data_IF_177660591788
#
_entry.id   IF_177660591788
#
_cell.length_a   1.000
_cell.length_b   1.000
_cell.length_c   1.000
_cell.angle_alpha   90.00
_cell.angle_beta   90.00
_cell.angle_gamma   90.00
#
_symmetry.space_group_name_H-M   'P 1'
#
loop_
_entity.id
_entity.type
_entity.pdbx_description
1 polymer ?
#
# COMPACT_ATOMS: atom_id res chain seq x y z
N UNK A 1 -62.14 -13.92 -20.77
CA UNK A 1 -60.88 -12.98 -20.75
C UNK A 1 -59.28 -13.94 -20.78
N UNK A 2 -58.79 -13.72 -21.33
CA UNK A 2 -57.93 -14.66 -21.55
C UNK A 2 -56.34 -13.67 -20.58
N UNK A 3 -55.89 -14.03 -20.06
CA UNK A 3 -54.33 -13.49 -19.09
C UNK A 3 -53.50 -13.73 -19.88
N UNK A 4 -52.70 -12.59 -20.41
CA UNK A 4 -51.32 -12.94 -21.00
C UNK A 4 -50.52 -12.43 -19.69
N UNK A 5 -49.50 -13.63 -19.69
CA UNK A 5 -48.31 -13.50 -18.45
C UNK A 5 -47.42 -13.15 -19.28
N UNK A 6 -46.83 -12.37 -18.75
CA UNK A 6 -45.42 -11.47 -19.01
C UNK A 6 -44.55 -11.78 -18.20
N UNK A 7 -43.67 -12.75 -18.93
CA UNK A 7 -42.19 -12.87 -18.49
C UNK A 7 -41.87 -12.15 -18.53
N UNK A 8 -40.88 -11.20 -17.15
CA UNK A 8 -39.75 -10.54 -17.24
C UNK A 8 -38.50 -10.92 -17.68
N UNK A 9 -37.75 -10.97 -18.45
CA UNK A 9 -36.28 -10.98 -18.42
C UNK A 9 -35.65 -10.32 -17.59
N UNK A 10 -35.14 -10.89 -16.81
CA UNK A 10 -34.05 -9.83 -15.84
C UNK A 10 -32.48 -10.07 -16.62
N UNK A 11 -32.10 -9.34 -16.97
CA UNK A 11 -30.98 -9.04 -17.64
C UNK A 11 -29.59 -9.63 -17.10
N UNK A 12 -28.96 -10.36 -17.25
CA UNK A 12 -27.65 -10.94 -16.57
C UNK A 12 -26.50 -9.98 -16.51
N UNK A 13 -26.52 -8.91 -16.37
CA UNK A 13 -25.28 -8.05 -17.01
C UNK A 13 -24.43 -7.77 -15.54
N UNK A 14 -25.69 -7.72 -14.61
CA UNK A 14 -25.02 -7.39 -12.70
C UNK A 14 -24.17 -8.97 -12.88
N UNK A 15 -23.87 -9.87 -13.34
CA UNK A 15 -22.81 -10.87 -13.22
C UNK A 15 -21.55 -10.47 -13.61
N UNK A 16 -21.34 -10.04 -15.36
CA UNK A 16 -20.45 -10.02 -15.75
C UNK A 16 -19.35 -8.38 -14.83
N UNK A 17 -19.85 -7.93 -14.61
CA UNK A 17 -19.65 -6.63 -14.01
C UNK A 17 -18.95 -7.54 -13.10
N UNK A 18 -19.45 -8.20 -12.19
CA UNK A 18 -18.52 -8.56 -10.89
C UNK A 18 -17.85 -9.63 -11.15
N UNK A 19 -17.65 -10.02 -12.16
CA UNK A 19 -16.45 -11.51 -12.82
C UNK A 19 -15.28 -10.72 -13.17
N UNK A 20 -15.54 -8.99 -13.82
CA UNK A 20 -14.59 -8.70 -13.96
C UNK A 20 -13.86 -7.20 -13.28
N UNK A 21 -14.80 -7.25 -12.05
CA UNK A 21 -14.22 -6.63 -10.55
C UNK A 21 -13.45 -7.61 -9.92
N UNK A 22 -13.73 -8.99 -10.05
CA UNK A 22 -13.18 -9.90 -8.96
C UNK A 22 -11.86 -10.23 -10.35
N UNK A 23 -11.66 -10.20 -11.56
CA UNK A 23 -10.49 -9.89 -12.39
C UNK A 23 -9.47 -8.89 -12.19
N UNK A 24 -8.57 -8.77 -11.45
CA UNK A 24 -7.47 -7.47 -11.28
C UNK A 24 -7.60 -7.07 -10.04
N UNK A 25 -8.51 -7.24 -8.78
CA UNK A 25 -8.34 -6.70 -7.80
C UNK A 25 -7.60 -7.93 -7.04
N UNK A 26 -6.88 -7.51 -6.15
CA UNK A 26 -6.21 -8.14 -4.76
C UNK A 26 -7.16 -7.74 -3.30
N UNK A 27 -7.66 -8.77 -3.03
CA UNK A 27 -8.31 -8.46 -1.71
C UNK A 27 -6.69 -8.94 -0.75
N UNK A 28 -7.06 -8.01 0.18
CA UNK A 28 -6.58 -7.97 1.22
C UNK A 28 -6.92 -7.38 2.56
N UNK A 29 -7.06 -8.45 3.51
CA UNK A 29 -7.78 -8.58 5.04
C UNK A 29 -6.63 -7.98 5.92
N UNK A 30 -6.54 -7.42 7.16
CA UNK A 30 -5.63 -7.05 8.06
C UNK A 30 -6.91 -8.26 9.39
N UNK A 31 -5.78 -8.69 10.08
CA UNK A 31 -6.25 -9.30 11.14
C UNK A 31 -5.01 -9.14 12.39
N UNK A 32 -5.41 -9.80 13.60
CA UNK A 32 -4.09 -9.37 14.80
C UNK A 32 -4.43 -10.63 15.45
N UNK A 33 -3.46 -11.53 15.62
CA UNK A 33 -3.21 -12.57 16.50
C UNK A 33 -2.46 -12.03 17.89
N UNK A 34 -3.47 -12.21 18.86
CA UNK A 34 -3.45 -11.73 19.90
C UNK A 34 -2.38 -12.72 20.59
N UNK A 35 -2.45 -13.98 20.50
CA UNK A 35 -1.46 -14.89 21.30
C UNK A 35 0.28 -15.26 20.90
N UNK A 36 -0.06 -14.22 19.31
CA UNK A 36 1.40 -14.40 19.29
C UNK A 36 2.22 -13.30 19.33
N UNK A 37 1.29 -12.04 19.39
CA UNK A 37 1.20 -10.68 19.40
C UNK A 37 1.47 -10.12 17.88
N UNK A 38 0.98 -10.68 16.61
CA UNK A 38 1.32 -10.42 15.22
C UNK A 38 -0.02 -9.70 14.53
N UNK A 39 0.67 -8.76 13.66
CA UNK A 39 -0.23 -8.02 12.97
C UNK A 39 -0.15 -8.68 11.03
N UNK A 40 -1.04 -9.12 10.95
CA UNK A 40 -1.12 -10.00 9.21
C UNK A 40 -1.99 -9.28 8.31
N UNK A 41 -1.05 -9.05 7.16
CA UNK A 41 -2.03 -9.05 5.93
C UNK A 41 -2.23 -10.45 5.46
N UNK A 42 -3.05 -10.52 5.12
CA UNK A 42 -3.81 -11.79 4.19
C UNK A 42 -4.39 -11.44 3.00
N UNK A 43 -3.26 -11.87 1.74
CA UNK A 43 -3.68 -11.14 0.69
C UNK A 43 -4.03 -12.52 -0.19
N UNK A 44 -5.27 -12.33 -1.21
CA UNK A 44 -5.83 -13.32 -1.90
C UNK A 44 -5.25 -13.69 -2.96
N UNK A 45 -4.50 -13.33 -3.52
CA UNK A 45 -2.96 -13.53 -4.29
C UNK A 45 -1.66 -12.64 -4.11
N UNK A 46 -0.92 -13.25 -3.75
CA UNK A 46 0.99 -12.60 -4.15
C UNK A 46 1.90 -12.69 -5.71
N UNK A 47 0.97 -13.07 -6.35
CA UNK A 47 1.15 -13.11 -7.56
C UNK A 47 0.51 -12.39 -8.51
N UNK A 48 0.99 -11.52 -9.23
CA UNK A 48 -0.46 -10.29 -9.85
C UNK A 48 0.28 -10.33 -11.39
N UNK A 49 -0.61 -10.00 -12.22
CA UNK A 49 -0.45 -9.34 -13.52
C UNK A 49 0.15 -8.21 -13.23
N UNK A 50 0.88 -7.78 -14.86
CA UNK A 50 1.19 -6.28 -14.82
C UNK A 50 0.07 -5.67 -15.23
N UNK A 51 0.14 -4.35 -15.42
CA UNK A 51 -0.81 -3.16 -15.47
C UNK A 51 -1.67 -2.67 -14.10
N UNK A 52 -2.67 -2.69 -14.51
CA UNK A 52 -3.75 -1.72 -13.20
C UNK A 52 -4.24 -2.71 -12.30
N UNK A 53 -4.35 -2.84 -11.42
CA UNK A 53 -4.57 -3.37 -10.05
C UNK A 53 -5.05 -2.90 -9.08
N UNK A 54 -6.16 -3.26 -8.48
CA UNK A 54 -7.14 -3.21 -7.59
C UNK A 54 -6.73 -3.36 -6.59
N UNK A 55 -6.87 -2.70 -5.10
CA UNK A 55 -6.50 -3.33 -3.91
C UNK A 55 -7.49 -2.95 -2.96
N UNK A 56 -8.17 -3.92 -2.86
CA UNK A 56 -9.41 -3.71 -1.91
C UNK A 56 -9.07 -4.36 -0.70
N UNK A 57 -8.87 -3.03 0.74
CA UNK A 57 -8.04 -3.22 1.70
C UNK A 57 -8.94 -3.05 2.60
N UNK A 58 -9.61 -4.67 3.63
CA UNK A 58 -10.95 -4.49 4.28
C UNK A 58 -9.88 -4.94 5.96
N UNK A 59 -10.23 -3.78 6.63
CA UNK A 59 -9.49 -4.23 8.23
C UNK A 59 -10.43 -4.58 8.94
N UNK A 60 -10.13 -6.11 9.32
CA UNK A 60 -11.10 -6.89 9.87
C UNK A 60 -10.74 -6.92 11.48
N UNK A 61 -9.35 -5.72 11.88
CA UNK A 61 -8.89 -5.94 13.26
C UNK A 61 -9.80 -5.10 14.04
N UNK A 62 -9.32 -4.82 15.51
CA UNK A 62 -9.30 -3.57 15.87
C UNK A 62 -8.75 -2.27 15.91
N UNK A 63 -7.58 -2.68 15.31
CA UNK A 63 -6.35 -1.94 15.31
C UNK A 63 -6.84 -0.54 14.08
N UNK A 64 -6.53 0.21 13.62
CA UNK A 64 -5.70 1.08 12.65
C UNK A 64 -4.83 0.48 11.64
N UNK A 65 -4.81 0.61 10.60
CA UNK A 65 -3.96 -0.03 9.76
C UNK A 65 -3.08 0.88 8.48
N UNK A 66 -2.28 0.58 8.09
CA UNK A 66 -1.67 1.49 6.72
C UNK A 66 -1.32 0.47 6.04
N UNK A 67 -1.76 0.57 4.28
CA UNK A 67 -1.01 -0.29 3.46
C UNK A 67 -0.59 0.45 2.55
N UNK A 68 1.09 0.35 2.05
CA UNK A 68 1.74 0.89 1.34
C UNK A 68 3.09 0.24 0.98
N UNK A 69 2.68 0.02 -0.82
CA UNK A 69 3.39 -0.75 -1.39
C UNK A 69 4.81 -0.46 -2.18
N UNK A 70 5.64 -1.13 -2.05
CA UNK A 70 6.95 -0.23 -2.50
C UNK A 70 7.34 -1.38 -3.45
N UNK A 71 7.92 -0.55 -4.65
CA UNK A 71 8.59 -1.43 -5.49
C UNK A 71 10.33 -1.60 -5.25
N UNK A 72 10.51 -2.94 -5.56
CA UNK A 72 12.18 -3.25 -4.99
C UNK A 72 13.22 -2.64 -6.49
N UNK A 73 13.68 -2.36 -6.09
CA UNK A 73 14.70 -2.00 -7.23
C UNK A 73 15.72 -3.45 -7.59
N UNK A 74 16.25 -3.56 -8.81
CA UNK A 74 17.06 -4.57 -9.21
C UNK A 74 17.94 -5.21 -8.50
N UNK A 75 18.73 -3.96 -8.11
CA UNK A 75 19.55 -4.15 -7.11
C UNK A 75 19.50 -4.62 -6.16
N UNK A 76 18.37 -4.37 -5.25
CA UNK A 76 17.57 -5.66 -4.06
C UNK A 76 17.44 -6.68 -4.73
N UNK A 77 17.11 -7.09 -5.48
CA UNK A 77 16.77 -7.86 -5.81
C UNK A 77 17.91 -8.94 -6.19
N UNK A 78 19.01 -8.56 -6.73
CA UNK A 78 19.81 -9.27 -7.12
C UNK A 78 20.67 -9.49 -5.80
N UNK A 79 20.83 -8.48 -4.45
CA UNK A 79 21.64 -8.53 -3.67
C UNK A 79 20.54 -9.89 -2.48
N UNK A 80 19.31 -9.80 -2.43
CA UNK A 80 18.65 -10.77 -2.12
C UNK A 80 18.77 -12.12 -2.09
N UNK A 81 19.17 -12.46 -3.41
CA UNK A 81 19.58 -13.58 -4.19
C UNK A 81 20.89 -13.81 -4.01
N UNK A 82 21.84 -12.76 -3.91
CA UNK A 82 23.36 -13.14 -3.73
C UNK A 82 23.57 -13.51 -1.85
N UNK A 83 22.25 -12.97 -1.56
CA UNK A 83 22.75 -13.13 0.34
C UNK A 83 21.79 -14.59 0.57
N UNK A 84 21.25 -15.52 -0.62
CA UNK A 84 20.26 -16.10 -0.62
C UNK A 84 19.09 -16.05 0.26
N UNK A 85 18.51 -15.29 0.17
CA UNK A 85 17.71 -14.48 1.22
C UNK A 85 15.98 -14.70 0.04
N UNK A 86 14.96 -14.79 1.04
CA UNK A 86 13.64 -14.06 0.10
C UNK A 86 13.72 -12.83 -0.27
N UNK A 87 13.39 -12.28 -0.85
CA UNK A 87 12.63 -10.80 -1.15
C UNK A 87 11.81 -10.29 0.63
N UNK A 88 11.35 -10.68 0.96
CA UNK A 88 10.60 -10.30 2.05
C UNK A 88 11.23 -10.53 3.37
N UNK A 89 12.44 -11.77 3.24
CA UNK A 89 13.84 -11.72 4.70
C UNK A 89 14.48 -10.71 4.08
N UNK A 90 15.12 -10.24 3.66
CA UNK A 90 15.95 -9.29 2.42
C UNK A 90 15.60 -7.65 3.28
N UNK A 91 14.22 -8.06 2.62
CA UNK A 91 13.60 -6.34 3.27
C UNK A 91 13.12 -6.34 4.76
N UNK A 92 12.87 -7.30 5.07
CA UNK A 92 13.07 -7.26 7.21
C UNK A 92 14.29 -7.01 7.72
N UNK A 93 15.20 -7.54 7.37
CA UNK A 93 16.80 -7.34 7.64
C UNK A 93 17.46 -6.32 7.38
N UNK A 94 17.21 -5.52 6.54
CA UNK A 94 17.87 -4.41 5.26
C UNK A 94 17.43 -3.20 5.72
N UNK A 95 15.60 -3.23 6.09
CA UNK A 95 14.76 -2.16 6.51
C UNK A 95 14.45 -2.33 7.66
N UNK A 96 13.29 -2.91 7.59
CA UNK A 96 12.14 -2.70 8.85
C UNK A 96 12.76 -3.14 10.02
N UNK A 97 14.01 -3.67 10.04
CA UNK A 97 14.32 -4.41 11.87
C UNK A 97 14.94 -3.21 11.64
N UNK A 98 16.26 -2.12 11.02
CA UNK A 98 16.85 -1.18 11.53
C UNK A 98 15.78 -0.11 11.27
N UNK A 99 14.93 0.18 10.97
CA UNK A 99 13.39 1.41 10.78
C UNK A 99 13.34 0.77 12.89
N UNK A 100 12.81 -0.08 13.23
CA UNK A 100 12.41 -0.50 14.89
C UNK A 100 13.38 -0.01 15.78
N UNK A 101 14.82 -0.49 14.99
CA UNK A 101 16.48 -0.19 16.04
C UNK A 101 15.98 1.11 16.38
N UNK A 102 16.00 1.73 15.23
CA UNK A 102 16.68 3.48 15.15
C UNK A 102 15.82 4.28 15.79
N UNK A 103 14.05 3.46 15.51
CA UNK A 103 13.39 4.49 15.97
C UNK A 103 12.71 4.41 17.63
N UNK A 104 13.53 3.17 18.36
CA UNK A 104 12.98 3.15 19.92
C UNK A 104 13.92 4.40 20.56
N UNK A 105 15.00 4.45 20.63
CA UNK A 105 15.98 5.53 21.38
C UNK A 105 15.21 6.76 20.85
N UNK A 106 14.49 7.33 19.81
CA UNK A 106 14.11 8.81 19.70
C UNK A 106 12.19 8.61 20.38
N UNK A 107 12.09 7.67 20.37
CA UNK A 107 10.35 7.40 21.00
C UNK A 107 10.53 7.76 22.07
N UNK A 108 11.25 6.75 22.73
CA UNK A 108 12.05 7.08 24.45
C UNK A 108 12.40 8.52 25.01
N UNK A 109 12.93 9.37 24.11
CA UNK A 109 13.67 10.53 24.08
C UNK A 109 14.88 10.62 24.29
N UNK A 110 15.59 9.79 24.08
CA UNK A 110 17.10 9.60 24.04
C UNK A 110 17.87 10.44 22.78
N UNK A 111 17.30 10.30 21.73
CA UNK A 111 17.64 10.93 20.36
C UNK A 111 16.69 11.91 19.89
N UNK A 112 17.71 13.27 19.63
CA UNK A 112 16.94 13.94 18.84
C UNK A 112 16.14 14.12 17.28
N UNK A 113 14.76 14.18 16.78
CA UNK A 113 14.77 13.77 15.42
C UNK A 113 15.78 13.83 14.46
N UNK A 114 16.37 14.89 14.42
CA UNK A 114 17.70 14.89 13.21
C UNK A 114 18.86 13.58 13.64
N UNK A 115 19.04 13.17 14.80
CA UNK A 115 20.10 12.40 15.39
C UNK A 115 19.50 10.79 14.91
N UNK A 116 17.96 10.37 15.12
CA UNK A 116 17.54 9.57 14.78
C UNK A 116 17.45 9.21 13.27
N UNK A 117 17.01 10.20 12.55
CA UNK A 117 16.97 10.27 10.98
C UNK A 117 18.13 9.92 10.20
N UNK A 118 19.67 10.98 10.68
CA UNK A 118 20.86 10.75 10.16
C UNK A 118 21.42 9.06 10.44
N UNK A 119 20.97 8.25 11.83
CA UNK A 119 21.54 7.64 12.19
C UNK A 119 20.47 5.77 11.28
N UNK A 120 19.06 6.68 11.13
CA UNK A 120 18.82 5.09 10.20
C UNK A 120 19.31 5.38 8.54
N UNK A 121 19.50 6.38 7.98
CA UNK A 121 19.79 6.58 7.48
C UNK A 121 21.37 6.03 7.18
N UNK A 122 22.08 6.19 8.04
CA UNK A 122 23.50 5.28 7.44
C UNK A 122 22.97 3.80 7.76
N UNK A 123 22.35 3.86 8.94
CA UNK A 123 22.18 2.35 8.88
C UNK A 123 21.81 1.17 8.07
N UNK A 124 20.43 2.03 7.71
CA UNK A 124 19.69 1.58 5.93
C UNK A 124 21.33 1.22 4.82
N UNK A 125 21.92 2.60 4.54
CA UNK A 125 22.34 2.46 3.67
C UNK A 125 23.28 1.36 3.55
N UNK A 126 24.11 1.33 4.46
CA UNK A 126 25.36 0.08 5.27
C UNK A 126 24.42 -1.59 4.98
N UNK A 127 23.77 -1.53 5.20
CA UNK A 127 22.56 -2.68 5.16
C UNK A 127 22.05 -2.90 3.75
N UNK A 128 21.57 -2.29 2.87
CA UNK A 128 20.20 -1.75 1.85
C UNK A 128 21.38 -0.58 1.34
N UNK A 129 22.33 -0.76 0.55
CA UNK A 129 22.80 0.21 -0.53
C UNK A 129 21.92 0.53 -1.49
N UNK A 130 21.13 -0.16 -2.03
CA UNK A 130 20.06 0.02 -2.81
C UNK A 130 18.93 0.38 -2.81
N UNK A 131 18.82 0.78 -1.03
CA UNK A 131 17.31 1.39 -0.58
C UNK A 131 17.06 2.95 -1.41
N UNK A 132 17.86 3.93 -1.05
CA UNK A 132 17.69 5.20 -1.64
C UNK A 132 18.52 5.72 -2.65
N UNK A 133 17.70 6.48 -2.72
CA UNK A 133 18.05 7.47 -4.45
C UNK A 133 19.13 6.93 -5.75
N UNK A 134 17.95 6.36 -6.30
CA UNK A 134 16.43 6.23 -6.99
C UNK A 134 15.94 5.18 -5.87
N UNK A 135 16.78 4.08 -5.67
CA UNK A 135 15.74 3.20 -5.01
C UNK A 135 14.71 2.56 -5.07
N UNK A 136 14.07 2.05 -3.75
CA UNK A 136 13.05 1.46 -3.39
C UNK A 136 12.20 3.05 -3.82
N UNK A 137 11.06 2.58 -4.31
CA UNK A 137 9.99 3.57 -4.77
C UNK A 137 8.58 3.19 -4.35
N UNK A 138 7.56 4.35 -4.01
CA UNK A 138 6.52 3.89 -3.19
C UNK A 138 5.19 4.06 -4.18
N UNK A 139 4.79 2.76 -4.60
CA UNK A 139 3.39 3.02 -5.86
C UNK A 139 2.44 3.00 -5.22
N UNK A 140 2.63 4.02 -3.83
CA UNK A 140 1.22 3.75 -3.63
C UNK A 140 0.02 2.96 -2.37
N UNK A 141 -1.08 2.66 -2.85
CA UNK A 141 -1.98 1.93 -1.97
C UNK A 141 -3.01 2.23 -1.03
N UNK A 142 -3.71 2.05 -0.74
CA UNK A 142 -5.15 2.19 0.58
C UNK A 142 -4.86 3.37 1.68
N UNK A 143 -3.78 3.27 1.93
CA UNK A 143 -3.27 4.61 2.77
C UNK A 143 -3.85 3.87 4.43
N UNK A 144 -3.88 4.85 5.30
CA UNK A 144 -5.10 3.98 6.45
C UNK A 144 -6.41 3.53 6.70
N UNK A 145 -6.99 2.78 7.07
CA UNK A 145 -7.53 2.06 7.17
C UNK A 145 -8.10 1.61 8.49
N UNK A 146 -9.20 2.28 8.78
CA UNK A 146 -9.63 2.68 10.61
C UNK A 146 -10.31 1.38 10.60
N UNK A 147 -10.26 0.82 11.93
CA UNK A 147 -10.35 -0.63 12.61
C UNK A 147 -12.30 -0.66 11.66
N UNK A 148 -12.63 -2.34 11.15
CA UNK A 148 -13.70 -2.55 10.58
C UNK A 148 -14.21 -1.69 9.39
N UNK A 149 -13.10 -0.70 8.79
CA UNK A 149 -13.46 -0.23 7.59
C UNK A 149 -12.44 -0.69 6.69
N UNK A 150 -13.26 -0.67 5.13
CA UNK A 150 -12.79 -1.36 4.05
C UNK A 150 -12.13 0.04 3.14
N UNK A 151 -11.10 0.13 2.16
CA UNK A 151 -10.50 1.24 1.46
C UNK A 151 -10.24 0.42 0.16
N UNK A 152 -10.26 1.57 -0.83
CA UNK A 152 -9.58 0.86 -2.35
C UNK A 152 -8.69 1.91 -2.92
N UNK A 153 -7.79 1.82 -3.42
CA UNK A 153 -7.00 2.28 -4.53
C UNK A 153 -7.01 1.06 -5.51
N UNK A 154 -6.45 2.22 -7.03
CA UNK A 154 -6.23 1.12 -8.04
C UNK A 154 -4.70 1.89 -8.31
N UNK A 155 -4.04 0.80 -9.15
CA UNK A 155 -2.80 1.76 -9.29
C UNK A 155 -2.01 0.99 -10.56
N UNK A 156 -1.03 1.18 -11.15
CA UNK A 156 0.02 0.82 -11.99
C UNK A 156 0.86 -0.08 -11.53
N UNK A 157 1.01 -1.40 -11.99
CA UNK A 157 2.27 -2.03 -11.28
C UNK A 157 2.87 -2.23 -12.71
N UNK A 158 4.32 -2.40 -12.89
CA UNK A 158 5.08 -2.71 -13.68
C UNK A 158 5.50 -4.57 -13.37
N UNK A 159 5.61 -5.50 -14.52
CA UNK A 159 6.65 -6.50 -13.93
C UNK A 159 7.92 -6.31 -12.82
N UNK A 160 7.84 -6.99 -11.70
CA UNK A 160 8.89 -6.68 -10.76
C UNK A 160 8.85 -6.87 -9.20
N UNK A 161 9.12 -6.97 -8.21
CA UNK A 161 8.81 -7.58 -7.07
C UNK A 161 8.80 -6.54 -6.14
N UNK A 162 7.40 -6.40 -5.39
CA UNK A 162 7.16 -5.21 -4.40
C UNK A 162 6.69 -6.20 -2.78
N UNK A 163 6.56 -5.13 -2.09
CA UNK A 163 6.50 -4.85 -0.33
C UNK A 163 5.25 -4.66 -0.29
N UNK A 164 4.46 -4.95 0.59
CA UNK A 164 3.61 -3.97 0.91
C UNK A 164 3.91 -4.17 2.99
N UNK A 165 3.65 -3.06 2.99
CA UNK A 165 4.09 -3.18 4.66
C UNK A 165 2.67 -1.71 5.51
N UNK A 166 2.96 -2.23 6.74
CA UNK A 166 2.12 -1.56 7.64
C UNK A 166 3.18 -0.39 8.77
N UNK A 167 3.27 0.52 8.36
CA UNK A 167 3.55 1.31 10.02
C UNK A 167 3.29 2.11 10.82
N UNK A 168 1.80 1.56 11.20
CA UNK A 168 1.18 2.03 12.49
C UNK A 168 1.72 1.31 13.46
N UNK A 169 2.37 1.62 14.27
CA UNK A 169 2.52 0.82 16.05
C UNK A 169 1.49 0.43 16.66
N UNK A 170 1.70 -0.61 17.57
CA UNK A 170 1.15 -1.25 18.52
C UNK A 170 0.92 -0.36 19.96
N UNK A 171 0.71 -0.73 20.77
CA UNK A 171 0.81 0.29 22.09
C UNK A 171 1.92 0.03 22.70
N UNK A 172 3.15 -0.65 22.49
CA UNK A 172 4.58 -0.67 23.00
C UNK A 172 5.28 0.12 21.92
N UNK A 173 4.67 0.60 20.97
CA UNK A 173 5.56 1.47 20.42
C UNK A 173 5.97 0.76 18.83
N UNK A 174 5.71 -0.92 18.82
CA UNK A 174 6.40 -1.77 17.67
C UNK A 174 5.47 -1.78 16.22
N UNK A 175 6.40 -1.20 15.28
CA UNK A 175 5.61 -1.15 14.26
C UNK A 175 5.33 -2.76 13.61
N UNK A 176 3.46 -2.78 13.17
CA UNK A 176 2.99 -3.80 12.90
C UNK A 176 3.99 -4.51 11.94
N UNK A 177 4.66 -3.85 10.92
CA UNK A 177 5.64 -4.48 9.92
C UNK A 177 7.01 -5.34 10.81
N UNK A 178 7.34 -4.86 12.11
CA UNK A 178 8.55 -5.47 12.32
C UNK A 178 7.48 -6.75 13.20
N UNK A 179 6.29 -6.49 13.31
CA UNK A 179 5.95 -7.81 14.01
C UNK A 179 4.91 -8.72 13.13
N UNK A 180 4.86 -8.74 12.00
CA UNK A 180 4.44 -9.49 10.62
C UNK A 180 3.69 -9.28 9.62
N UNK A 181 3.35 -7.44 10.01
CA UNK A 181 2.53 -7.39 9.01
C UNK A 181 3.16 -6.68 7.80
N UNK A 182 3.66 -7.47 7.12
CA UNK A 182 4.80 -7.03 6.04
C UNK A 182 4.84 -8.56 4.68
N UNK A 183 4.33 -8.42 3.67
CA UNK A 183 4.06 -9.25 2.53
C UNK A 183 5.05 -8.75 1.60
N UNK A 184 5.25 -10.10 0.49
CA UNK A 184 6.03 -10.01 -0.96
C UNK A 184 4.87 -10.09 -1.92
N UNK A 185 5.05 -9.19 -2.68
CA UNK A 185 3.99 -9.28 -3.78
C UNK A 185 4.80 -9.61 -5.33
N UNK A 186 4.54 -10.89 -6.58
CA UNK A 186 5.52 -10.72 -7.42
C UNK A 186 4.36 -10.27 -8.60
N UNK A 187 5.17 -9.38 -9.16
CA UNK A 187 4.14 -8.48 -10.66
C UNK A 187 5.01 -9.34 -11.68
N UNK A 188 3.59 -10.31 -12.52
CA UNK A 188 4.76 -10.80 -13.55
C UNK A 188 4.67 -10.33 -14.61
N UNK A 189 5.14 -10.42 -15.43
CA UNK A 189 5.27 -10.28 -17.35
C UNK A 189 3.76 -10.70 -18.10
N UNK A 190 2.56 -10.84 -17.54
CA UNK A 190 1.18 -11.24 -17.99
C UNK A 190 0.35 -9.99 -17.70
N UNK A 191 0.70 -9.01 -19.35
CA UNK A 191 -0.56 -7.42 -18.89
C UNK A 191 -1.84 -8.12 -18.33
N UNK A 192 -2.62 -7.28 -17.57
CA UNK A 192 -4.04 -7.54 -17.35
C UNK A 192 -5.06 -7.06 -17.98
N UNK A 193 -6.52 -7.43 -18.54
CA UNK A 193 -7.13 -6.96 -19.00
C UNK A 193 -7.62 -5.56 -18.43
N UNK A 194 -7.27 -5.08 -17.34
CA UNK A 194 -8.06 -4.15 -16.72
C UNK A 194 -7.33 -2.97 -16.91
N UNK A 195 -8.56 -1.96 -17.46
CA UNK A 195 -8.72 -0.37 -17.98
C UNK A 195 -8.08 0.20 -16.51
N UNK A 196 -7.71 1.16 -16.98
CA UNK A 196 -7.20 2.63 -16.13
C UNK A 196 -9.03 2.99 -15.34
N UNK A 197 -9.10 3.17 -14.38
CA UNK A 197 -10.56 3.94 -13.71
C UNK A 197 -10.65 5.27 -14.68
N UNK A 198 -11.53 5.25 -14.94
CA UNK A 198 -12.13 6.53 -15.59
C UNK A 198 -12.33 7.53 -14.02
N UNK A 199 -11.74 8.77 -14.10
CA UNK A 199 -11.58 9.54 -12.78
C UNK A 199 -13.31 10.54 -13.18
N UNK A 200 -13.84 10.50 -12.13
CA UNK A 200 -15.00 11.73 -11.78
C UNK A 200 -14.19 13.22 -11.47
N UNK A 201 -13.02 13.26 -10.97
CA UNK A 201 -12.51 13.75 -9.93
C UNK A 201 -11.22 13.56 -9.81
N UNK A 202 -10.40 14.86 -10.04
CA UNK A 202 -8.80 15.21 -9.94
C UNK A 202 -8.38 15.82 -8.83
N UNK A 203 -7.96 15.22 -7.83
CA UNK A 203 -6.89 15.83 -6.93
C UNK A 203 -5.04 16.06 -7.10
N UNK A 204 -4.82 17.51 -7.06
CA UNK A 204 -3.16 17.99 -7.54
C UNK A 204 -2.59 17.93 -5.60
N UNK A 205 -1.29 17.08 -6.38
CA UNK A 205 -0.77 17.83 -5.11
C UNK A 205 0.55 18.10 -5.47
N UNK A 206 1.38 19.27 -4.57
CA UNK A 206 2.47 19.79 -4.61
C UNK A 206 3.14 20.68 -3.76
N UNK A 207 4.36 20.48 -3.47
CA UNK A 207 5.39 21.27 -2.32
C UNK A 207 4.55 22.80 -2.39
N UNK A 208 4.16 23.10 -3.53
CA UNK A 208 4.23 24.62 -3.94
C UNK A 208 2.41 25.13 -3.59
N UNK A 209 2.04 24.28 -4.07
CA UNK A 209 0.40 24.93 -4.03
C UNK A 209 -0.88 23.95 -3.01
N UNK A 210 -0.13 22.97 -2.31
CA UNK A 210 -0.65 21.97 -1.49
C UNK A 210 -1.27 20.89 -2.32
N UNK A 211 -3.06 21.11 -2.03
CA UNK A 211 -3.92 19.85 -1.97
C UNK A 211 -5.14 21.00 -3.02
N UNK A 212 -4.89 20.79 -4.39
CA UNK A 212 -6.50 20.68 -4.67
C UNK A 212 -7.16 19.94 -5.58
N UNK A 213 -8.39 19.94 -5.32
CA UNK A 213 -9.29 19.69 -6.21
C UNK A 213 -9.97 20.20 -7.57
N UNK A 214 -9.75 19.66 -8.38
CA UNK A 214 -10.47 20.15 -9.76
C UNK A 214 -12.17 21.29 -9.72
N UNK A 215 -12.45 20.42 -8.68
CA UNK A 215 -13.95 20.30 -8.50
C UNK A 215 -14.62 20.10 -7.27
N UNK A 216 -15.20 20.72 -6.39
CA UNK A 216 -16.37 19.97 -5.53
C UNK A 216 -16.20 18.59 -4.93
N UNK A 217 -16.18 17.99 -3.65
CA UNK A 217 -16.62 16.82 -3.89
C UNK A 217 -18.38 17.04 -3.46
N UNK A 218 -19.34 16.08 -4.05
CA UNK A 218 -20.61 15.72 -3.75
C UNK A 218 -21.20 14.83 -3.36
N UNK A 219 -22.14 14.30 -2.64
CA UNK A 219 -23.19 13.37 -2.10
C UNK A 219 -22.44 12.14 -3.67
N UNK A 220 -22.12 11.34 -2.94
CA UNK A 220 -22.11 10.01 -4.31
C UNK A 220 -20.92 9.23 -3.68
N UNK A 221 -20.76 8.59 -4.88
CA UNK A 221 -19.40 7.18 -5.23
C UNK A 221 -18.75 8.36 -6.65
N UNK A 222 -17.21 8.20 -5.92
CA UNK A 222 -15.96 9.28 -6.74
C UNK A 222 -15.07 8.18 -7.00
N UNK A 223 -14.51 8.28 -8.36
CA UNK A 223 -12.99 7.81 -8.63
C UNK A 223 -12.30 8.72 -8.95
N UNK A 224 -11.11 9.18 -7.54
CA UNK A 224 -10.37 10.34 -7.77
C UNK A 224 -8.76 9.93 -8.06
N UNK A 225 -8.44 10.67 -9.25
CA UNK A 225 -7.33 10.53 -9.99
C UNK A 225 -6.06 11.75 -8.91
N UNK A 226 -5.03 11.16 -8.11
CA UNK A 226 -4.47 11.35 -7.45
C UNK A 226 -2.88 11.60 -8.43
N UNK A 227 -2.69 13.06 -8.95
CA UNK A 227 -2.18 13.47 -9.49
C UNK A 227 -0.64 14.39 -8.73
N UNK A 228 0.45 13.67 -8.83
CA UNK A 228 1.69 14.64 -7.80
C UNK A 228 2.44 15.16 -9.01
N UNK A 229 2.47 16.66 -8.72
CA UNK A 229 2.88 17.87 -9.62
C UNK A 229 4.42 17.52 -9.44
N UNK A 230 4.87 17.47 -8.28
CA UNK A 230 6.15 16.92 -7.83
C UNK A 230 6.43 16.10 -6.44
N UNK A 231 6.99 15.57 -6.30
CA UNK A 231 7.38 14.50 -5.47
C UNK A 231 8.72 14.65 -4.38
N UNK A 232 8.36 15.88 -3.40
CA UNK A 232 9.47 16.24 -2.40
C UNK A 232 9.64 15.01 -1.47
N UNK A 233 10.48 14.68 -1.07
CA UNK A 233 11.22 14.14 0.19
C UNK A 233 11.43 15.25 1.14
N UNK A 234 11.03 14.63 2.63
CA UNK A 234 10.44 15.77 3.89
C UNK A 234 12.07 15.39 5.17
N UNK A 235 12.12 16.10 5.51
CA UNK A 235 12.83 15.79 6.77
C UNK A 235 12.73 14.66 7.49
N UNK A 236 11.03 13.90 7.12
CA UNK A 236 10.88 12.81 7.95
C UNK A 236 11.20 11.41 6.72
N UNK A 237 11.60 11.47 5.69
CA UNK A 237 12.21 10.88 4.71
C UNK A 237 11.21 10.26 3.98
N UNK A 238 9.66 10.87 3.94
CA UNK A 238 8.92 10.77 3.25
C UNK A 238 8.33 11.83 1.66
N UNK A 239 7.06 11.47 1.41
CA UNK A 239 6.98 12.49 0.21
C UNK A 239 5.15 12.79 0.42
N UNK A 240 4.76 13.44 -0.30
CA UNK A 240 3.53 13.61 -0.14
C UNK A 240 2.90 12.51 -0.57
N UNK A 241 1.70 12.74 0.36
CA UNK A 241 0.72 11.76 0.33
C UNK A 241 -0.78 12.36 0.43
N UNK A 242 -1.63 11.34 -0.10
CA UNK A 242 -3.16 11.96 0.19
C UNK A 242 -3.77 10.28 1.42
N UNK A 243 -4.62 11.35 2.59
CA UNK A 243 -5.17 10.04 3.23
C UNK A 243 -7.10 11.27 2.87
N UNK A 244 -7.68 9.76 3.08
CA UNK A 244 -9.09 10.05 3.22
C UNK A 244 -9.74 9.55 4.50
N UNK A 245 -10.18 11.13 5.36
CA UNK A 245 -10.31 10.93 6.84
C UNK A 245 -11.58 11.47 7.04
N UNK A 246 -12.43 10.37 7.50
CA UNK A 246 -13.72 11.17 8.30
C UNK A 246 -13.68 11.91 9.72
N UNK A 247 -14.01 13.03 9.71
CA UNK A 247 -14.27 14.04 10.77
C UNK A 247 -15.38 13.85 11.72
#
# INVERSE_FOLDING_TARGET
TVAIALLSTIPITACNEAETERQGTVEVTATHDAEENKHLFKLSSNEISSGWTTFQFQNASGYDHFFLIWQIPEEGIKAARSANESILDHWFRGITQPFQKEFNPYIEGELEFKEFTDSLVATISGKAPWFFDPGAQTMGGPGFTAAGETSKTTVHLEPGEYIVECYVKNEEEVFHSYIGMLEHISVIDETSDIEEPEPTKTLTISSTDGIELNQPLTEGSHTIEILFKDQKTYAHLQGHNVQLVKL
#
